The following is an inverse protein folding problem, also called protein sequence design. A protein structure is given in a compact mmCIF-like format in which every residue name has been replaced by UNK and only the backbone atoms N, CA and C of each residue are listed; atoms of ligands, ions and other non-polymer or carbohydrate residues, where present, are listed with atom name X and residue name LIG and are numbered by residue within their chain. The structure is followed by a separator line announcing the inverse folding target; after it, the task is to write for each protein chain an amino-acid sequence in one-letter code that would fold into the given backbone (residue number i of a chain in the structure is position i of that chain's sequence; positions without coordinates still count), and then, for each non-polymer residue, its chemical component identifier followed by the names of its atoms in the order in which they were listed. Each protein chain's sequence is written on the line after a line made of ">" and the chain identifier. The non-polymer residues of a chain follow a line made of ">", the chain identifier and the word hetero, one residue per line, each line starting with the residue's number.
data_IF_747476539072
#
_entry.id   IF_747476539072
#
_cell.length_a   1.000
_cell.length_b   1.000
_cell.length_c   1.000
_cell.angle_alpha   90.00
_cell.angle_beta   90.00
_cell.angle_gamma   90.00
#
_symmetry.space_group_name_H-M   'P 1'
#
loop_
_entity.id
_entity.type
_entity.pdbx_description
1 polymer ?
#
# COMPACT_ATOMS: atom_id res chain seq x y z
N UNK A 1 -28.96 -21.20 -27.81
CA UNK A 1 -28.95 -20.22 -28.54
C UNK A 1 -28.20 -19.63 -29.21
N UNK A 2 -28.54 -19.12 -30.22
CA UNK A 2 -28.37 -18.29 -31.31
C UNK A 2 -28.78 -17.10 -31.52
N UNK A 3 -28.09 -16.07 -31.91
CA UNK A 3 -28.69 -14.56 -31.81
C UNK A 3 -28.20 -13.87 -33.18
N UNK A 4 -28.49 -13.20 -34.04
CA UNK A 4 -27.88 -12.36 -35.05
C UNK A 4 -28.41 -10.99 -34.68
N UNK A 5 -27.14 -10.64 -34.59
CA UNK A 5 -26.62 -8.88 -34.36
C UNK A 5 -26.96 -7.96 -35.54
N UNK A 6 -27.24 -7.00 -35.09
CA UNK A 6 -27.89 -5.59 -36.01
C UNK A 6 -25.99 -5.44 -37.27
N UNK A 7 -24.95 -5.59 -36.40
CA UNK A 7 -23.58 -5.61 -37.23
C UNK A 7 -23.55 -6.29 -37.73
N UNK A 8 -24.14 -7.62 -37.89
CA UNK A 8 -23.99 -8.93 -38.82
C UNK A 8 -23.16 -9.80 -37.59
N UNK A 9 -22.75 -9.47 -36.69
CA UNK A 9 -22.15 -10.10 -35.95
C UNK A 9 -23.10 -11.32 -35.13
N UNK A 10 -22.87 -12.84 -34.91
CA UNK A 10 -23.46 -14.11 -34.36
C UNK A 10 -22.94 -14.43 -33.06
N UNK A 11 -24.07 -14.15 -31.77
CA UNK A 11 -24.05 -14.64 -30.52
C UNK A 11 -24.18 -15.63 -30.40
N UNK A 12 -23.54 -17.10 -29.68
CA UNK A 12 -24.32 -18.68 -29.63
C UNK A 12 -23.93 -18.82 -28.28
N UNK A 13 -24.93 -18.91 -27.65
CA UNK A 13 -24.59 -19.69 -26.27
C UNK A 13 -24.74 -21.43 -26.30
N UNK A 14 -23.57 -22.16 -26.12
CA UNK A 14 -23.32 -23.41 -25.51
C UNK A 14 -24.82 -23.96 -24.82
N UNK A 15 -24.74 -25.66 -25.07
CA UNK A 15 -25.61 -26.61 -24.69
C UNK A 15 -24.85 -26.30 -22.48
N UNK A 16 -26.44 -26.29 -22.00
CA UNK A 16 -25.60 -26.73 -20.69
C UNK A 16 -24.75 -27.87 -20.65
N UNK A 17 -24.71 -28.74 -20.82
CA UNK A 17 -23.71 -30.17 -21.08
C UNK A 17 -22.25 -29.61 -21.03
N UNK A 18 -22.13 -28.51 -21.99
CA UNK A 18 -20.71 -28.31 -22.70
C UNK A 18 -19.81 -26.76 -22.38
N UNK A 19 -18.95 -26.72 -21.96
CA UNK A 19 -17.86 -25.95 -21.60
C UNK A 19 -16.95 -25.37 -22.88
N UNK A 20 -16.66 -24.26 -22.87
CA UNK A 20 -15.22 -23.99 -23.57
C UNK A 20 -14.10 -24.11 -23.17
N UNK A 21 -13.42 -25.18 -23.86
CA UNK A 21 -12.66 -25.85 -23.36
C UNK A 21 -11.27 -26.15 -24.64
N UNK A 22 -10.15 -25.60 -24.16
CA UNK A 22 -9.10 -25.58 -25.50
C UNK A 22 -8.90 -27.23 -25.69
N UNK A 23 -8.79 -27.98 -25.01
CA UNK A 23 -9.07 -29.17 -25.31
C UNK A 23 -9.64 -30.00 -26.39
N UNK A 24 -10.90 -29.48 -25.97
CA UNK A 24 -12.75 -30.10 -26.99
C UNK A 24 -12.84 -29.25 -27.41
N UNK A 25 -12.30 -28.31 -28.58
CA UNK A 25 -12.38 -26.90 -28.99
C UNK A 25 -13.79 -27.35 -29.67
N UNK A 26 -14.75 -26.30 -29.92
CA UNK A 26 -15.64 -26.25 -30.62
C UNK A 26 -15.79 -25.48 -31.68
N UNK A 27 -16.13 -26.26 -32.53
CA UNK A 27 -16.01 -25.89 -34.16
C UNK A 27 -17.80 -25.51 -34.55
N UNK A 28 -17.70 -24.45 -35.14
CA UNK A 28 -18.72 -23.81 -35.43
C UNK A 28 -18.63 -22.92 -37.23
N UNK A 29 -19.89 -23.55 -37.59
CA UNK A 29 -20.26 -23.39 -39.01
C UNK A 29 -21.15 -22.62 -39.48
N UNK A 30 -20.86 -21.38 -40.05
CA UNK A 30 -22.04 -20.65 -40.65
C UNK A 30 -22.28 -20.96 -42.67
N UNK A 31 -23.36 -20.87 -42.47
CA UNK A 31 -24.02 -20.98 -43.80
C UNK A 31 -24.98 -20.32 -44.28
N UNK A 32 -25.22 -19.88 -45.37
CA UNK A 32 -26.40 -19.27 -45.83
C UNK A 32 -27.41 -19.89 -46.31
N UNK A 33 -29.15 -20.15 -45.81
CA UNK A 33 -30.36 -21.03 -45.87
C UNK A 33 -30.63 -21.17 -47.19
N UNK A 34 -30.29 -20.16 -47.95
CA UNK A 34 -30.66 -20.15 -49.30
C UNK A 34 -30.36 -20.82 -50.65
N UNK A 35 -28.74 -20.97 -50.70
CA UNK A 35 -27.79 -21.06 -51.31
C UNK A 35 -27.03 -22.15 -50.99
N UNK A 36 -26.98 -22.37 -48.88
CA UNK A 36 -25.78 -23.18 -48.84
C UNK A 36 -24.13 -23.09 -48.83
N UNK A 37 -23.89 -21.46 -48.96
CA UNK A 37 -22.70 -20.95 -49.27
C UNK A 37 -22.00 -20.70 -47.90
N UNK A 38 -21.19 -21.03 -47.70
CA UNK A 38 -19.89 -20.78 -47.13
C UNK A 38 -19.92 -19.07 -46.98
N UNK A 39 -19.76 -18.39 -45.65
CA UNK A 39 -19.81 -17.29 -45.09
C UNK A 39 -18.58 -16.65 -44.73
N UNK A 40 -17.54 -16.01 -45.45
CA UNK A 40 -16.48 -16.15 -44.40
C UNK A 40 -16.42 -14.47 -43.68
N UNK A 41 -15.51 -14.72 -42.82
CA UNK A 41 -15.25 -13.25 -42.16
C UNK A 41 -16.39 -12.79 -41.34
N UNK A 42 -17.08 -13.48 -41.09
CA UNK A 42 -18.18 -13.30 -40.01
C UNK A 42 -17.59 -13.28 -39.05
N UNK A 43 -17.66 -12.66 -37.77
CA UNK A 43 -17.94 -12.39 -36.59
C UNK A 43 -18.21 -13.08 -35.63
N UNK A 44 -17.93 -14.41 -34.92
CA UNK A 44 -18.98 -15.15 -34.40
C UNK A 44 -18.37 -15.37 -32.67
N UNK A 45 -19.62 -15.35 -31.97
CA UNK A 45 -19.29 -15.59 -30.36
C UNK A 45 -19.45 -16.31 -29.82
N UNK A 46 -18.84 -16.72 -29.19
CA UNK A 46 -19.41 -17.99 -28.39
C UNK A 46 -18.96 -17.95 -26.80
N UNK A 47 -20.55 -18.44 -26.03
CA UNK A 47 -20.22 -18.31 -24.69
C UNK A 47 -20.77 -19.73 -24.35
N UNK A 48 -20.08 -20.39 -23.31
CA UNK A 48 -21.12 -21.47 -21.86
C UNK A 48 -21.62 -21.30 -21.02
N UNK A 49 -22.16 -22.05 -20.04
CA UNK A 49 -22.94 -21.64 -18.79
C UNK A 49 -21.89 -20.85 -17.57
N UNK A 50 -20.89 -21.21 -17.99
CA UNK A 50 -20.09 -20.05 -16.82
C UNK A 50 -20.12 -19.25 -17.20
N UNK A 51 -20.19 -18.70 -18.28
CA UNK A 51 -20.15 -17.38 -18.97
C UNK A 51 -18.52 -17.12 -19.21
N UNK A 52 -17.85 -18.48 -19.88
CA UNK A 52 -16.42 -18.16 -20.95
C UNK A 52 -16.90 -17.36 -21.93
N UNK A 53 -16.12 -17.02 -22.27
CA UNK A 53 -16.66 -16.42 -23.61
C UNK A 53 -15.12 -16.54 -24.45
N UNK A 54 -15.18 -16.97 -25.95
CA UNK A 54 -14.51 -16.57 -27.19
C UNK A 54 -15.08 -16.17 -28.43
N UNK A 55 -14.72 -15.68 -29.04
CA UNK A 55 -14.67 -15.48 -30.60
C UNK A 55 -13.30 -15.64 -31.74
N UNK A 56 -13.98 -15.46 -32.66
CA UNK A 56 -13.50 -15.33 -33.80
C UNK A 56 -14.37 -15.01 -35.16
N UNK A 57 -13.44 -14.97 -36.37
CA UNK A 57 -14.45 -14.23 -37.60
C UNK A 57 -14.41 -15.97 -38.22
N UNK A 58 -15.20 -15.97 -38.64
CA UNK A 58 -14.97 -17.19 -39.87
C UNK A 58 -14.19 -17.61 -41.09
N UNK A 59 -13.35 -18.63 -41.82
CA UNK A 59 -13.04 -18.53 -42.43
C UNK A 59 -13.60 -18.87 -43.81
N UNK A 60 -12.00 -19.46 -44.68
CA UNK A 60 -13.14 -19.02 -46.31
C UNK A 60 -13.70 -20.15 -46.00
N UNK A 61 -14.20 -21.76 -45.60
CA UNK A 61 -15.05 -22.43 -44.97
C UNK A 61 -16.08 -21.94 -44.42
N UNK A 62 -16.10 -21.25 -43.98
CA UNK A 62 -17.37 -20.63 -43.22
C UNK A 62 -17.52 -20.74 -41.38
N UNK A 63 -16.34 -21.42 -40.93
CA UNK A 63 -15.79 -21.81 -39.44
C UNK A 63 -15.03 -21.42 -38.69
N UNK A 64 -15.32 -21.49 -37.61
CA UNK A 64 -14.88 -21.04 -36.61
C UNK A 64 -14.14 -21.97 -35.82
N UNK A 65 -12.95 -22.24 -35.10
CA UNK A 65 -12.61 -23.34 -34.19
C UNK A 65 -12.70 -22.13 -32.47
N UNK A 66 -12.94 -22.56 -31.54
CA UNK A 66 -13.18 -21.64 -30.50
C UNK A 66 -12.85 -22.46 -29.25
N UNK A 67 -12.47 -22.51 -27.92
CA UNK A 67 -11.19 -21.02 -28.01
C UNK A 67 -9.84 -21.50 -28.63
N UNK A 68 -9.21 -20.71 -28.77
CA UNK A 68 -7.91 -20.68 -29.62
C UNK A 68 -6.73 -19.71 -28.40
N UNK A 69 -5.67 -19.67 -28.85
CA UNK A 69 -4.47 -19.53 -28.09
C UNK A 69 -4.62 -18.16 -27.71
N UNK A 70 -5.26 -17.11 -28.09
CA UNK A 70 -5.29 -15.98 -27.65
C UNK A 70 -7.02 -15.24 -28.33
N UNK A 71 -7.74 -14.61 -27.86
CA UNK A 71 -8.92 -13.61 -28.57
C UNK A 71 -8.29 -12.30 -27.77
N UNK A 72 -10.10 -12.01 -28.07
CA UNK A 72 -10.48 -10.53 -27.61
C UNK A 72 -11.55 -10.02 -26.41
N UNK A 73 -11.66 -9.38 -25.24
CA UNK A 73 -12.22 -9.00 -24.34
C UNK A 73 -13.74 -8.60 -24.59
N UNK A 74 -14.56 -9.22 -24.52
CA UNK A 74 -16.21 -8.99 -24.34
C UNK A 74 -16.34 -7.92 -23.73
N UNK A 75 -17.92 -6.96 -24.26
CA UNK A 75 -18.17 -6.47 -23.19
C UNK A 75 -18.00 -6.19 -21.42
N UNK A 76 -18.14 -7.60 -21.07
CA UNK A 76 -17.76 -8.15 -19.83
C UNK A 76 -16.26 -8.27 -19.13
N UNK A 77 -15.52 -7.23 -20.15
CA UNK A 77 -14.63 -7.83 -20.35
C UNK A 77 -13.73 -8.97 -20.06
N UNK A 78 -14.58 -10.09 -20.57
CA UNK A 78 -13.73 -11.36 -20.18
C UNK A 78 -13.66 -11.93 -21.54
N UNK A 79 -12.12 -13.05 -21.84
CA UNK A 79 -12.09 -14.07 -22.93
C UNK A 79 -11.71 -14.96 -22.19
N UNK A 80 -11.87 -16.05 -23.17
CA UNK A 80 -11.62 -17.70 -22.77
C UNK A 80 -10.70 -18.36 -23.60
N UNK A 81 -9.31 -18.43 -23.62
CA UNK A 81 -7.88 -18.91 -24.41
C UNK A 81 -7.17 -20.24 -23.78
N UNK A 82 -6.48 -21.06 -24.39
CA UNK A 82 -5.74 -21.86 -24.38
C UNK A 82 -4.73 -22.26 -24.57
N UNK A 83 -3.70 -22.32 -24.03
CA UNK A 83 -2.46 -23.38 -24.42
C UNK A 83 -2.12 -24.85 -24.44
N UNK A 84 -1.23 -24.99 -25.34
CA UNK A 84 -0.46 -26.19 -25.07
C UNK A 84 1.13 -26.51 -24.25
N UNK A 85 1.10 -26.91 -23.14
CA UNK A 85 2.75 -26.81 -22.54
C UNK A 85 3.31 -27.46 -23.26
N UNK A 86 4.69 -27.60 -22.43
CA UNK A 86 6.19 -28.38 -23.10
C UNK A 86 6.06 -29.78 -23.23
N UNK A 87 5.00 -30.50 -22.13
CA UNK A 87 4.45 -31.56 -21.97
C UNK A 87 3.42 -32.21 -22.85
N UNK A 88 2.61 -31.13 -23.44
CA UNK A 88 1.55 -31.30 -24.47
C UNK A 88 0.81 -31.28 -23.44
N UNK A 89 -0.13 -30.98 -22.91
CA UNK A 89 -0.93 -30.90 -21.67
C UNK A 89 -1.80 -29.77 -21.96
N UNK A 90 -3.16 -29.66 -22.07
CA UNK A 90 -3.91 -28.39 -23.01
C UNK A 90 -4.66 -28.01 -21.64
N UNK A 91 -4.79 -26.87 -21.34
CA UNK A 91 -4.99 -25.55 -20.19
C UNK A 91 -5.82 -24.75 -21.05
N UNK A 92 -6.91 -24.46 -20.21
CA UNK A 92 -7.75 -23.47 -20.50
C UNK A 92 -7.86 -22.43 -19.52
N UNK A 93 -7.94 -21.04 -20.15
CA UNK A 93 -8.20 -19.83 -18.80
C UNK A 93 -8.72 -19.62 -19.69
N UNK A 94 -9.67 -18.49 -18.30
CA UNK A 94 -10.47 -17.11 -18.59
C UNK A 94 -9.77 -15.99 -17.77
N UNK A 95 -9.82 -14.87 -18.73
CA UNK A 95 -8.85 -13.60 -18.42
C UNK A 95 -10.56 -12.97 -18.04
N UNK A 96 -10.21 -11.72 -16.86
CA UNK A 96 -11.15 -11.08 -17.17
C UNK A 96 -10.12 -9.81 -17.20
N UNK A 97 -10.24 -8.37 -17.48
CA UNK A 97 -9.80 -7.36 -17.60
C UNK A 97 -10.65 -6.66 -17.15
N UNK A 98 -10.88 -5.28 -16.39
CA UNK A 98 -11.52 -4.83 -15.36
C UNK A 98 -10.13 -3.31 -14.97
N UNK A 99 -10.94 -1.89 -15.30
CA UNK A 99 -10.39 -0.82 -14.38
C UNK A 99 -10.33 -1.10 -12.96
N UNK A 100 -9.50 -1.10 -12.08
CA UNK A 100 -8.99 -1.20 -11.02
C UNK A 100 -10.11 -0.39 -9.61
N UNK A 101 -10.04 0.80 -9.93
CA UNK A 101 -10.63 1.51 -8.93
C UNK A 101 -12.45 1.51 -9.29
N UNK A 102 -12.70 1.46 -10.69
CA UNK A 102 -13.94 1.24 -10.82
C UNK A 102 -14.43 0.13 -10.72
N UNK A 103 -14.10 -1.34 -11.22
CA UNK A 103 -14.52 -2.31 -11.71
C UNK A 103 -14.91 -2.65 -13.18
N UNK A 104 -15.02 -1.26 -13.65
CA UNK A 104 -15.56 -1.66 -15.22
C UNK A 104 -14.52 -2.08 -16.01
N UNK A 105 -15.43 -3.18 -16.54
CA UNK A 105 -14.92 -4.02 -17.63
C UNK A 105 -14.38 -3.05 -19.23
N UNK A 106 -12.81 -3.82 -19.15
CA UNK A 106 -12.02 -3.61 -20.59
C UNK A 106 -12.34 -4.05 -21.79
N UNK A 107 -13.47 -3.75 -22.38
CA UNK A 107 -14.21 -4.79 -23.68
C UNK A 107 -12.55 -4.57 -24.91
N UNK A 108 -12.47 -5.43 -25.99
CA UNK A 108 -11.68 -5.45 -27.01
C UNK A 108 -10.61 -5.44 -26.44
N UNK A 109 -9.81 -5.19 -25.16
CA UNK A 109 -8.52 -5.98 -24.70
C UNK A 109 -7.85 -7.39 -25.62
N UNK A 110 -6.99 -7.12 -26.21
CA UNK A 110 -6.07 -8.26 -26.61
C UNK A 110 -5.26 -9.40 -26.10
N UNK A 111 -5.69 -10.58 -26.45
CA UNK A 111 -5.10 -11.38 -25.00
C UNK A 111 -4.39 -12.70 -25.94
N UNK A 112 -3.53 -12.95 -25.66
CA UNK A 112 -2.85 -14.17 -25.61
C UNK A 112 -1.84 -15.12 -24.49
N UNK A 113 -1.91 -16.00 -24.83
CA UNK A 113 -1.26 -16.98 -24.13
C UNK A 113 0.03 -18.07 -24.77
N UNK A 114 1.21 -17.67 -24.11
CA UNK A 114 2.09 -18.16 -24.74
C UNK A 114 2.75 -19.82 -24.18
N UNK A 115 3.48 -20.67 -24.86
CA UNK A 115 3.61 -21.87 -24.90
C UNK A 115 3.75 -22.26 -23.02
N UNK A 116 4.53 -21.86 -22.15
CA UNK A 116 4.59 -21.57 -20.98
C UNK A 116 3.79 -21.07 -19.97
N UNK A 117 2.53 -20.53 -20.53
CA UNK A 117 1.30 -20.14 -19.74
C UNK A 117 1.52 -18.75 -19.46
N UNK A 118 2.13 -18.23 -20.30
CA UNK A 118 2.63 -16.64 -19.87
C UNK A 118 1.39 -16.07 -20.81
N UNK A 119 0.65 -15.06 -19.89
CA UNK A 119 -0.50 -14.23 -20.45
C UNK A 119 0.08 -13.16 -21.01
N UNK A 120 -0.44 -12.19 -21.80
CA UNK A 120 0.07 -11.09 -22.65
C UNK A 120 -1.20 -10.44 -22.95
N UNK A 121 -1.82 -9.66 -22.58
CA UNK A 121 -2.99 -8.46 -22.42
C UNK A 121 -2.22 -7.28 -23.04
N UNK A 122 -2.73 -6.70 -23.97
CA UNK A 122 -2.60 -5.47 -25.16
C UNK A 122 -4.28 -4.83 -24.58
N UNK A 123 -3.83 -3.58 -23.86
CA UNK A 123 -5.19 -3.06 -23.24
C UNK A 123 -5.65 -2.43 -25.20
N UNK A 124 -6.92 -1.70 -25.30
CA UNK A 124 -7.61 -0.92 -26.73
C UNK A 124 -6.55 0.42 -26.36
N UNK A 125 -6.05 0.87 -27.66
CA UNK A 125 -5.73 2.19 -28.01
C UNK A 125 -6.61 3.13 -27.42
N UNK A 126 -5.89 4.28 -26.48
CA UNK A 126 -6.34 5.33 -25.43
C UNK A 126 -6.74 5.04 -24.22
N UNK A 127 -6.21 3.25 -23.68
CA UNK A 127 -6.35 3.21 -22.32
C UNK A 127 -4.58 3.06 -21.59
N UNK A 128 -4.48 4.22 -20.82
CA UNK A 128 -3.43 4.78 -20.29
C UNK A 128 -3.12 3.08 -19.21
N UNK A 129 -2.26 3.56 -18.73
CA UNK A 129 -1.47 2.47 -18.00
C UNK A 129 -0.38 2.92 -17.12
N UNK A 130 -1.07 4.38 -15.99
CA UNK A 130 -0.05 4.63 -15.10
C UNK A 130 -0.69 4.16 -13.89
N UNK A 131 -0.28 5.39 -12.62
CA UNK A 131 -1.15 5.19 -11.37
C UNK A 131 -2.24 5.82 -10.97
N UNK A 132 -2.23 6.47 -11.85
CA UNK A 132 -4.03 6.81 -11.85
C UNK A 132 -4.78 5.89 -13.03
N UNK A 133 -4.65 5.14 -13.98
CA UNK A 133 -5.41 4.31 -14.21
C UNK A 133 -4.72 2.67 -14.61
N UNK A 134 -5.26 2.67 -13.46
CA UNK A 134 -4.83 1.11 -13.06
C UNK A 134 -5.95 -0.10 -13.71
N UNK A 135 -5.16 -1.46 -13.85
CA UNK A 135 -6.40 -2.22 -14.53
C UNK A 135 -5.75 -3.70 -13.52
N UNK A 136 -6.87 -4.42 -12.66
CA UNK A 136 -6.87 -5.78 -12.71
C UNK A 136 -7.26 -6.19 -13.78
N UNK A 137 -6.17 -7.67 -13.97
CA UNK A 137 -6.33 -8.71 -14.65
C UNK A 137 -6.81 -10.22 -13.56
N UNK A 138 -7.94 -10.69 -14.05
CA UNK A 138 -8.07 -11.80 -12.70
C UNK A 138 -8.06 -12.76 -13.86
N UNK A 139 -7.51 -13.76 -13.71
CA UNK A 139 -7.24 -15.36 -14.14
C UNK A 139 -8.39 -16.74 -13.20
N UNK A 140 -8.85 -17.12 -13.88
CA UNK A 140 -9.27 -18.23 -13.59
C UNK A 140 -9.51 -19.76 -14.73
N UNK A 141 -9.35 -20.69 -14.43
CA UNK A 141 -9.33 -21.93 -14.93
C UNK A 141 -11.00 -21.97 -15.36
N UNK A 142 -11.43 -22.80 -16.74
CA UNK A 142 -12.41 -22.44 -17.50
C UNK A 142 -13.95 -23.19 -16.33
N UNK A 143 -13.62 -23.60 -15.33
CA UNK A 143 -14.37 -23.72 -13.95
C UNK A 143 -14.62 -22.85 -12.78
N UNK A 144 -13.91 -21.79 -13.03
CA UNK A 144 -13.76 -20.62 -12.46
C UNK A 144 -13.04 -20.79 -11.12
N UNK A 145 -12.22 -21.52 -10.63
CA UNK A 145 -10.87 -21.77 -10.11
C UNK A 145 -10.12 -20.51 -10.22
N UNK A 146 -9.55 -20.20 -9.66
CA UNK A 146 -8.42 -19.06 -9.41
C UNK A 146 -7.06 -19.62 -9.94
N UNK A 147 -6.28 -19.12 -10.30
CA UNK A 147 -4.98 -19.22 -10.89
C UNK A 147 -4.04 -18.74 -10.20
N UNK A 148 -3.14 -18.99 -9.47
CA UNK A 148 -1.99 -18.58 -8.47
C UNK A 148 -0.54 -18.54 -9.85
N UNK A 149 0.05 -17.54 -9.22
CA UNK A 149 1.15 -17.74 -9.80
C UNK A 149 1.55 -17.89 -11.10
N UNK A 150 0.54 -17.02 -12.06
CA UNK A 150 0.52 -16.96 -13.59
C UNK A 150 0.91 -15.55 -14.09
N UNK A 151 2.15 -15.68 -14.62
CA UNK A 151 2.75 -14.67 -15.44
C UNK A 151 2.30 -14.01 -16.43
N UNK A 152 1.98 -12.16 -15.90
CA UNK A 152 1.22 -11.57 -16.89
C UNK A 152 1.72 -10.41 -17.06
N UNK A 153 2.20 -9.98 -18.47
CA UNK A 153 2.51 -8.92 -19.11
C UNK A 153 1.48 -7.95 -19.30
N UNK A 154 0.85 -6.74 -18.93
CA UNK A 154 0.15 -6.16 -19.66
C UNK A 154 0.18 -4.43 -20.11
N UNK A 155 -0.08 -4.37 -21.52
CA UNK A 155 0.82 -3.24 -22.40
C UNK A 155 -0.58 -2.29 -22.64
N UNK A 156 -0.30 -1.29 -22.16
CA UNK A 156 -1.12 0.59 -22.05
C UNK A 156 -0.71 1.34 -23.88
N UNK A 157 -1.15 1.96 -23.79
CA UNK A 157 -0.85 3.06 -24.93
C UNK A 157 0.87 3.61 -24.61
N UNK A 158 1.16 4.33 -26.29
CA UNK A 158 2.28 4.96 -25.92
C UNK A 158 3.37 4.10 -25.55
N UNK A 159 3.55 2.53 -25.71
CA UNK A 159 4.62 1.77 -24.95
C UNK A 159 4.63 0.99 -23.58
N UNK A 160 3.69 1.59 -22.91
CA UNK A 160 3.81 1.58 -21.13
C UNK A 160 3.38 -0.23 -21.31
N UNK A 161 4.39 -0.64 -20.42
CA UNK A 161 4.47 -2.35 -19.86
C UNK A 161 4.48 -2.27 -18.41
N UNK A 162 3.52 -3.17 -17.42
CA UNK A 162 3.53 -3.79 -16.70
C UNK A 162 3.40 -5.12 -16.43
N UNK A 163 4.41 -5.64 -15.38
CA UNK A 163 4.25 -7.55 -15.26
C UNK A 163 4.04 -7.31 -14.07
N UNK A 164 3.73 -8.66 -13.90
CA UNK A 164 3.66 -9.15 -12.46
C UNK A 164 3.07 -10.67 -12.30
N UNK A 165 2.97 -11.30 -11.44
CA UNK A 165 2.43 -12.81 -11.26
C UNK A 165 0.99 -12.38 -10.23
N UNK A 166 -0.11 -13.28 -10.73
CA UNK A 166 -1.31 -13.70 -9.72
C UNK A 166 -1.33 -13.97 -8.65
N UNK A 167 -1.75 -13.66 -7.63
CA UNK A 167 -2.32 -13.74 -6.23
C UNK A 167 -2.65 -14.59 -6.01
N UNK A 168 -2.93 -15.18 -4.99
CA UNK A 168 -3.69 -16.93 -4.83
C UNK A 168 -5.47 -16.74 -5.10
N UNK A 169 -6.19 -15.32 -5.17
CA UNK A 169 -7.39 -14.97 -5.98
C UNK A 169 -7.52 -14.70 -7.46
N UNK A 170 -6.05 -15.27 -8.37
CA UNK A 170 -5.75 -15.32 -9.42
C UNK A 170 -5.67 -13.66 -9.97
N UNK A 171 -5.57 -12.82 -9.02
CA UNK A 171 -5.17 -11.12 -10.12
C UNK A 171 -4.00 -11.13 -9.54
N UNK A 172 -3.60 -9.89 -11.02
CA UNK A 172 -3.14 -8.93 -10.73
C UNK A 172 -3.60 -7.87 -11.01
N UNK A 173 -2.95 -6.81 -10.30
CA UNK A 173 -3.12 -5.30 -10.29
C UNK A 173 -1.80 -4.57 -11.08
N UNK A 174 -2.18 -4.16 -11.84
CA UNK A 174 -0.97 -3.01 -12.44
C UNK A 174 -1.03 -1.65 -12.88
N UNK A 175 -0.16 -0.81 -12.86
CA UNK A 175 0.73 -1.17 -12.31
C UNK A 175 0.54 -0.76 -10.82
N UNK A 176 2.04 -1.73 -9.99
CA UNK A 176 2.00 -2.25 -8.99
C UNK A 176 2.06 -0.33 -8.62
N UNK A 177 1.02 0.45 -7.19
CA UNK A 177 1.91 1.50 -7.06
C UNK A 177 2.91 0.96 -5.71
N UNK A 178 4.11 1.54 -6.31
CA UNK A 178 4.98 2.03 -4.95
C UNK A 178 4.53 3.37 -4.08
N UNK A 179 3.80 3.09 -3.29
CA UNK A 179 3.63 4.66 -2.30
C UNK A 179 4.72 4.67 -1.71
N UNK A 180 5.22 6.08 -1.99
CA UNK A 180 6.48 6.41 -1.65
C UNK A 180 6.35 7.99 -0.84
N UNK A 181 6.83 7.50 0.47
CA UNK A 181 6.61 8.74 1.49
C UNK A 181 7.97 9.10 1.61
N UNK A 182 8.84 10.37 1.81
CA UNK A 182 9.68 11.01 2.70
C UNK A 182 9.53 11.03 4.25
N UNK A 183 10.39 10.23 4.92
CA UNK A 183 10.99 10.03 6.08
C UNK A 183 11.95 11.29 6.22
N UNK A 184 11.82 12.09 6.99
CA UNK A 184 12.88 12.91 7.54
C UNK A 184 13.59 12.80 8.88
N UNK A 185 14.49 13.58 8.92
CA UNK A 185 15.12 12.99 10.47
C UNK A 185 14.84 14.08 11.24
N UNK A 186 13.95 13.37 12.49
CA UNK A 186 13.00 14.25 13.37
C UNK A 186 14.11 14.18 14.48
N UNK A 187 15.41 13.09 14.87
CA UNK A 187 16.03 13.94 15.99
C UNK A 187 17.35 13.46 15.58
N UNK A 188 18.34 14.02 16.45
CA UNK A 188 19.77 14.50 16.22
C UNK A 188 20.65 13.31 17.15
N UNK A 189 21.76 13.12 17.22
CA UNK A 189 22.83 12.56 18.14
C UNK A 189 23.52 14.08 18.94
N UNK A 190 23.76 13.68 19.84
CA UNK A 190 25.22 14.52 20.14
C UNK A 190 26.18 15.30 19.63
N UNK A 191 27.15 16.32 19.83
CA UNK A 191 28.20 17.11 18.93
C UNK A 191 29.05 15.87 19.01
N UNK A 192 29.65 14.96 20.67
CA UNK A 192 30.45 14.11 20.53
C UNK A 192 30.05 12.53 20.35
N UNK A 193 29.05 12.25 19.02
CA UNK A 193 28.75 11.22 18.43
C UNK A 193 28.09 10.19 19.28
N UNK A 194 27.68 10.61 20.06
CA UNK A 194 26.43 9.52 20.89
C UNK A 194 25.21 10.06 20.56
N UNK A 195 24.06 8.85 20.54
CA UNK A 195 22.87 8.80 20.72
C UNK A 195 22.46 9.64 22.40
N UNK A 196 22.95 8.69 23.05
CA UNK A 196 22.36 8.78 24.43
C UNK A 196 21.30 8.13 24.87
N UNK A 197 20.85 7.04 24.50
CA UNK A 197 19.70 6.12 24.83
C UNK A 197 19.05 6.24 25.84
N UNK A 198 19.58 6.14 27.09
CA UNK A 198 19.36 6.04 28.42
C UNK A 198 19.33 7.78 29.28
N UNK A 199 20.11 8.64 28.22
CA UNK A 199 19.56 9.93 28.59
C UNK A 199 17.97 10.55 28.92
N UNK A 200 17.60 10.84 29.46
CA UNK A 200 15.91 11.28 29.89
C UNK A 200 16.04 12.84 29.07
N UNK A 201 14.77 12.59 28.36
CA UNK A 201 14.54 14.03 27.14
C UNK A 201 14.00 15.20 28.09
N UNK A 202 14.17 16.21 27.66
CA UNK A 202 13.79 17.48 28.17
C UNK A 202 12.84 17.86 26.98
N UNK A 203 11.91 18.63 28.15
CA UNK A 203 10.24 19.06 27.12
C UNK A 203 10.43 20.35 26.50
N UNK A 204 11.80 20.66 26.03
CA UNK A 204 12.41 21.54 25.02
C UNK A 204 12.41 20.59 23.81
N UNK A 205 13.16 19.91 23.95
CA UNK A 205 13.83 18.21 23.29
C UNK A 205 12.34 17.93 22.73
N UNK A 206 11.81 17.33 23.46
CA UNK A 206 10.33 16.51 22.58
C UNK A 206 9.67 17.62 22.21
N UNK A 207 9.54 18.90 22.59
CA UNK A 207 8.71 19.90 21.43
C UNK A 207 9.38 19.85 20.43
N UNK A 208 10.76 19.95 19.98
CA UNK A 208 11.26 19.92 18.82
C UNK A 208 11.23 18.82 17.89
N UNK A 209 10.75 17.86 18.41
CA UNK A 209 10.81 16.40 17.77
C UNK A 209 9.01 17.13 17.16
N UNK A 210 8.54 17.28 17.74
CA UNK A 210 6.88 17.14 17.14
C UNK A 210 6.58 18.61 16.45
N UNK A 211 7.09 19.59 16.61
CA UNK A 211 7.20 20.37 16.35
C UNK A 211 8.04 20.32 14.20
N UNK A 212 9.31 19.79 13.78
CA UNK A 212 9.77 19.67 13.13
C UNK A 212 8.53 18.57 12.30
N UNK A 213 8.41 17.67 12.86
CA UNK A 213 7.54 16.60 11.98
C UNK A 213 6.13 17.35 11.75
N UNK A 214 5.48 18.49 12.35
CA UNK A 214 4.03 18.60 12.22
C UNK A 214 4.90 19.81 11.21
N UNK A 215 5.60 20.68 11.59
CA UNK A 215 6.16 21.53 10.20
C UNK A 215 6.11 20.71 8.72
N UNK A 216 7.43 20.06 9.07
CA UNK A 216 7.27 19.11 7.81
C UNK A 216 6.12 18.86 6.91
N UNK A 217 5.35 18.04 7.16
CA UNK A 217 3.68 17.82 7.33
C UNK A 217 3.02 18.94 6.17
N UNK A 218 3.16 20.06 7.01
CA UNK A 218 2.35 21.40 6.82
C UNK A 218 2.93 22.39 5.59
N UNK A 219 4.82 21.57 5.59
CA UNK A 219 5.22 22.63 4.50
C UNK A 219 5.54 24.04 5.16
N UNK A 220 5.63 24.36 6.58
CA UNK A 220 6.03 25.03 7.38
C UNK A 220 7.88 25.68 7.49
N UNK A 221 7.35 27.15 7.97
CA UNK A 221 9.31 27.04 8.67
C UNK A 221 9.10 27.57 9.81
N UNK A 222 9.39 27.27 10.90
CA UNK A 222 9.59 27.52 12.32
C UNK A 222 10.84 28.36 12.16
N UNK A 223 10.04 29.71 12.71
CA UNK A 223 10.94 30.93 13.48
C UNK A 223 11.77 30.21 14.54
N UNK A 224 13.43 30.92 14.34
CA UNK A 224 14.45 30.43 15.14
C UNK A 224 14.35 30.98 16.34
N UNK A 225 13.38 32.31 16.33
CA UNK A 225 13.26 33.62 16.95
C UNK A 225 11.83 33.59 17.36
N UNK A 226 11.58 33.79 18.84
CA UNK A 226 9.97 33.64 18.93
C UNK A 226 9.43 34.10 20.25
N UNK A 227 8.73 35.10 20.39
CA UNK A 227 8.04 35.09 21.72
C UNK A 227 7.13 34.67 21.70
N UNK A 228 6.50 34.09 22.88
CA UNK A 228 5.53 32.99 23.69
C UNK A 228 4.78 33.57 24.57
N UNK A 229 3.96 32.91 24.99
CA UNK A 229 3.46 33.27 26.33
C UNK A 229 3.45 33.17 27.38
N UNK A 230 5.02 31.94 27.27
CA UNK A 230 5.81 31.03 28.22
C UNK A 230 6.79 32.16 28.73
N UNK A 231 6.63 32.59 29.98
CA UNK A 231 7.59 33.71 30.32
C UNK A 231 8.85 33.07 30.75
N UNK A 232 8.94 31.46 30.79
CA UNK A 232 10.16 31.14 30.89
C UNK A 232 11.31 30.64 30.03
N UNK A 233 10.31 31.20 28.87
CA UNK A 233 11.18 30.84 27.49
C UNK A 233 11.98 32.02 26.96
N UNK A 234 13.13 32.25 27.03
CA UNK A 234 13.31 33.37 26.07
C UNK A 234 13.41 33.81 24.58
N UNK A 235 13.25 34.64 24.30
CA UNK A 235 12.75 34.76 22.86
C UNK A 235 13.79 34.08 21.81
N UNK A 236 15.17 34.71 22.12
CA UNK A 236 16.08 33.65 21.17
C UNK A 236 16.96 32.00 21.73
N UNK A 237 16.17 31.76 22.61
CA UNK A 237 16.67 30.12 22.87
C UNK A 237 16.43 29.24 21.98
N UNK A 238 16.65 28.44 21.65
CA UNK A 238 16.77 27.44 20.12
C UNK A 238 15.53 26.51 20.51
N UNK A 239 14.52 26.36 21.22
CA UNK A 239 13.71 25.96 21.17
C UNK A 239 12.08 26.68 21.45
N UNK A 240 12.74 28.38 21.38
CA UNK A 240 11.53 29.15 21.40
C UNK A 240 10.40 28.97 20.30
N UNK A 241 10.94 29.07 18.93
CA UNK A 241 10.30 29.03 17.57
C UNK A 241 9.29 27.02 17.97
N UNK A 242 9.94 26.10 18.49
CA UNK A 242 9.19 25.11 18.55
C UNK A 242 8.34 24.84 19.83
N UNK A 243 8.42 25.76 20.69
CA UNK A 243 7.25 25.48 21.87
C UNK A 243 6.58 26.86 20.93
N UNK A 244 5.96 27.83 20.82
CA UNK A 244 5.40 28.97 20.11
C UNK A 244 5.14 28.04 18.86
N UNK A 245 4.98 26.72 18.06
CA UNK A 245 4.51 26.17 16.65
C UNK A 245 3.12 25.78 17.55
N UNK A 246 3.92 24.58 18.28
CA UNK A 246 3.18 23.70 19.23
C UNK A 246 1.77 24.26 20.00
N UNK A 247 2.37 25.34 20.96
CA UNK A 247 1.17 25.79 21.37
C UNK A 247 0.07 26.42 20.16
N UNK A 248 0.83 27.24 19.44
CA UNK A 248 -0.18 27.45 18.39
C UNK A 248 -1.24 26.53 17.72
N UNK A 249 -0.82 25.46 17.63
CA UNK A 249 -1.23 24.38 16.92
C UNK A 249 -2.10 22.99 18.15
N UNK A 250 -2.08 23.74 19.46
CA UNK A 250 -3.35 22.83 20.35
C UNK A 250 -2.18 21.35 21.18
N UNK A 251 -0.64 21.46 20.31
CA UNK A 251 -0.54 20.14 21.33
C UNK A 251 0.27 20.46 22.40
N UNK A 252 0.84 21.42 22.63
CA UNK A 252 1.00 21.87 24.19
C UNK A 252 0.65 22.96 24.86
N UNK A 253 0.30 22.70 26.32
CA UNK A 253 0.02 24.30 26.80
C UNK A 253 0.59 24.48 28.34
N UNK A 254 1.83 24.28 27.88
CA UNK A 254 2.82 23.92 28.75
C UNK A 254 2.64 23.41 30.53
N UNK A 255 3.27 23.63 31.40
CA UNK A 255 3.03 22.85 33.03
C UNK A 255 1.89 23.87 33.45
N UNK A 256 2.22 25.13 33.01
CA UNK A 256 0.33 26.00 33.47
C UNK A 256 0.56 27.08 32.10
N UNK A 257 -0.53 27.65 32.21
CA UNK A 257 -0.76 29.21 31.37
C UNK A 257 0.98 30.12 31.27
N UNK A 258 1.75 30.35 31.97
CA UNK A 258 2.60 30.90 31.07
C UNK A 258 4.03 29.82 31.73
N UNK A 259 3.78 28.75 32.31
CA UNK A 259 5.21 28.13 32.24
C UNK A 259 5.42 26.59 31.57
N UNK A 260 6.53 26.74 30.97
CA UNK A 260 6.61 25.77 29.86
C UNK A 260 7.53 24.82 30.64
N UNK A 261 8.89 24.91 31.05
CA UNK A 261 9.67 24.42 32.10
C UNK A 261 10.57 23.81 30.90
N UNK A 262 10.92 24.31 29.94
CA UNK A 262 12.06 23.83 28.47
C UNK A 262 12.75 22.72 29.08
N UNK A 263 13.62 23.13 30.53
CA UNK A 263 14.50 22.16 30.81
C UNK A 263 14.72 21.04 31.72
N UNK A 264 13.50 21.07 32.40
CA UNK A 264 12.82 19.63 33.05
C UNK A 264 12.99 18.63 32.03
N UNK A 265 13.32 17.37 32.53
CA UNK A 265 13.17 15.65 31.98
C UNK A 265 11.38 15.90 32.07
N UNK A 266 10.72 15.43 30.53
CA UNK A 266 9.64 15.55 30.65
C UNK A 266 9.15 13.94 30.98
N UNK A 267 8.38 13.51 31.63
CA UNK A 267 7.52 12.44 32.64
C UNK A 267 7.01 11.87 31.11
N UNK A 268 7.05 10.44 31.35
CA UNK A 268 6.32 9.48 30.59
C UNK A 268 4.44 9.77 29.90
N UNK A 269 4.01 10.29 30.98
CA UNK A 269 2.60 11.05 30.96
C UNK A 269 2.71 12.13 30.48
N UNK A 270 3.52 12.85 30.26
CA UNK A 270 3.67 14.34 29.65
C UNK A 270 3.80 14.14 28.20
N UNK A 271 5.15 12.98 27.93
CA UNK A 271 5.36 12.52 26.56
C UNK A 271 4.08 11.95 25.76
N UNK A 272 3.69 11.02 26.59
CA UNK A 272 2.45 10.34 26.19
C UNK A 272 0.94 11.31 25.39
N UNK A 273 0.93 12.63 26.33
CA UNK A 273 -0.10 13.25 26.39
C UNK A 273 0.56 14.59 25.04
N UNK A 274 1.59 14.41 25.04
CA UNK A 274 1.82 15.29 23.92
C UNK A 274 1.95 14.40 22.20
N UNK A 275 2.01 13.43 22.61
CA UNK A 275 2.30 12.14 21.67
C UNK A 275 0.23 12.20 20.94
N UNK A 276 -0.25 12.07 21.57
CA UNK A 276 -1.80 11.66 21.59
C UNK A 276 -1.99 13.28 20.60
N UNK A 277 -2.52 14.43 21.50
CA UNK A 277 -1.95 15.45 20.55
C UNK A 277 -1.60 16.19 19.76
N UNK A 278 -0.77 15.67 19.48
CA UNK A 278 0.05 15.69 18.12
C UNK A 278 -0.40 15.01 17.33
N UNK A 279 -0.76 13.68 17.35
CA UNK A 279 -1.55 12.61 16.81
C UNK A 279 -2.64 13.37 16.09
N UNK A 280 -4.00 13.90 16.85
CA UNK A 280 -5.01 14.27 16.60
C UNK A 280 -5.08 15.56 15.91
N UNK A 281 -3.99 15.92 15.55
CA UNK A 281 -3.60 17.35 14.26
C UNK A 281 -2.90 16.60 13.47
N UNK A 282 -2.06 16.03 13.68
CA UNK A 282 -1.17 15.52 12.41
C UNK A 282 -1.90 14.54 11.73
N UNK A 283 -2.31 13.54 11.96
CA UNK A 283 -3.25 12.43 11.80
C UNK A 283 -4.57 12.60 10.40
N UNK A 284 -4.71 12.10 9.76
CA UNK A 284 -5.87 11.82 9.17
C UNK A 284 -6.94 11.26 9.65
N UNK A 285 -7.20 10.97 10.92
CA UNK A 285 -8.09 10.35 11.91
C UNK A 285 -8.12 8.88 11.73
N UNK A 286 -7.70 8.02 10.85
CA UNK A 286 -8.02 6.59 10.95
C UNK A 286 -6.96 5.61 11.53
N UNK A 287 -6.19 5.88 12.46
CA UNK A 287 -4.82 5.13 12.97
C UNK A 287 -6.19 3.47 13.68
N UNK A 288 -5.89 2.79 13.10
CA UNK A 288 -6.20 1.81 13.45
C UNK A 288 -6.20 1.16 15.36
N UNK A 289 -7.50 0.85 15.66
CA UNK A 289 -7.69 1.01 17.22
C UNK A 289 -7.82 -0.51 17.65
N UNK A 290 -6.54 -0.92 18.59
CA UNK A 290 -5.95 -2.60 18.69
C UNK A 290 -7.58 -2.56 19.56
N UNK A 291 -8.56 -3.80 19.30
CA UNK A 291 -9.31 -4.42 20.18
C UNK A 291 -8.90 -4.88 20.92
N UNK A 292 -7.66 -5.23 21.36
CA UNK A 292 -7.71 -5.60 23.16
C UNK A 292 -6.33 -4.52 22.87
N UNK A 293 -6.06 -4.25 24.33
CA UNK A 293 -5.00 -3.47 25.01
C UNK A 293 -5.46 -3.38 26.24
N UNK A 294 -4.36 -3.08 27.07
CA UNK A 294 -3.37 -3.93 28.19
C UNK A 294 -3.62 -2.55 29.21
N UNK A 295 -4.76 -2.73 30.20
CA UNK A 295 -4.81 -1.33 31.02
C UNK A 295 -3.68 -1.44 32.08
N UNK A 296 -2.91 -0.71 32.49
CA UNK A 296 -1.85 -0.25 33.72
C UNK A 296 -2.53 -0.29 34.85
N UNK A 297 -1.53 -1.41 35.47
CA UNK A 297 -1.91 -1.36 37.19
C UNK A 297 -1.60 -0.13 37.88
N UNK A 298 -0.57 0.74 37.03
CA UNK A 298 -0.33 1.72 38.08
C UNK A 298 -1.01 3.11 37.81
N UNK A 299 -1.80 2.95 36.92
CA UNK A 299 -2.60 4.37 36.38
C UNK A 299 -4.11 3.81 36.66
N UNK A 300 -4.57 4.97 37.60
CA UNK A 300 -6.20 4.95 38.07
C UNK A 300 -7.04 5.88 37.05
N UNK A 301 -7.99 5.92 36.73
CA UNK A 301 -8.94 6.10 36.00
C UNK A 301 -8.99 7.70 36.12
N UNK A 302 -8.83 8.00 37.34
CA UNK A 302 -8.74 9.60 38.25
C UNK A 302 -7.43 10.23 37.68
N UNK A 303 -6.38 9.26 37.37
CA UNK A 303 -5.28 10.25 36.63
C UNK A 303 -5.31 10.97 35.38
N UNK A 304 -4.44 12.54 36.57
CA UNK A 304 -4.71 13.31 34.55
C UNK A 304 -4.62 12.89 33.24
N UNK A 305 -3.70 12.12 33.36
CA UNK A 305 -3.28 11.57 31.95
C UNK A 305 -3.81 10.08 31.59
N UNK A 306 -4.73 9.53 32.54
CA UNK A 306 -5.30 8.16 32.48
C UNK A 306 -5.53 8.20 30.68
N UNK A 307 -6.86 9.39 30.25
CA UNK A 307 -7.27 9.00 29.16
C UNK A 307 -6.39 9.04 27.72
N UNK A 308 -5.28 9.79 27.90
CA UNK A 308 -3.86 10.18 26.99
C UNK A 308 -3.67 8.69 26.72
N UNK A 309 -3.10 7.93 27.93
CA UNK A 309 -2.23 6.56 28.25
C UNK A 309 -2.89 5.30 27.91
N UNK A 310 -4.35 5.59 28.07
CA UNK A 310 -5.64 4.79 27.14
C UNK A 310 -5.28 4.71 25.87
N UNK A 311 -5.59 6.02 25.25
CA UNK A 311 -5.37 6.35 23.61
C UNK A 311 -4.31 5.73 23.36
N UNK A 312 -3.04 5.82 23.58
CA UNK A 312 -1.96 5.51 23.03
C UNK A 312 -1.81 3.74 23.26
N UNK A 313 -2.32 3.62 24.07
CA UNK A 313 -2.01 2.16 24.34
C UNK A 313 -3.16 1.33 23.63
N UNK A 314 -4.04 1.36 23.13
CA UNK A 314 -4.99 1.03 21.99
C UNK A 314 -4.28 1.21 20.93
N UNK A 315 -3.83 2.46 20.57
CA UNK A 315 -3.17 2.78 19.27
C UNK A 315 -2.01 1.96 18.87
N UNK A 316 -1.43 1.24 20.09
CA UNK A 316 -0.26 0.21 20.14
C UNK A 316 1.30 1.09 20.15
N UNK A 317 1.09 2.36 20.66
CA UNK A 317 2.02 3.32 20.63
C UNK A 317 3.38 3.36 21.78
N UNK A 318 2.39 2.32 23.16
CA UNK A 318 3.13 2.44 24.43
C UNK A 318 2.33 1.04 24.58
N UNK A 319 3.43 -0.39 25.31
CA UNK A 319 3.04 -1.09 25.79
C UNK A 319 3.10 -1.55 27.02
N UNK A 320 4.29 -0.28 27.75
CA UNK A 320 4.39 -0.39 29.51
C UNK A 320 5.25 -1.43 29.72
N UNK A 321 5.42 -1.90 31.13
CA UNK A 321 6.54 -2.94 31.44
C UNK A 321 6.02 -3.95 31.97
N UNK A 322 6.88 -5.18 31.64
CA UNK A 322 6.44 -6.76 31.97
C UNK A 322 5.78 -6.67 33.16
N UNK A 323 5.69 -6.21 34.32
CA UNK A 323 4.99 -5.63 35.28
C UNK A 323 3.61 -5.81 35.40
N UNK A 324 3.28 -5.11 34.56
CA UNK A 324 2.04 -4.13 33.65
C UNK A 324 1.91 -2.79 34.23
N UNK A 325 3.10 -2.27 34.46
CA UNK A 325 2.61 -0.87 35.01
C UNK A 325 3.33 0.05 33.79
N UNK A 326 3.00 1.18 33.54
CA UNK A 326 2.96 2.22 33.00
C UNK A 326 4.49 3.18 33.07
N UNK A 327 4.38 3.59 34.43
CA UNK A 327 5.63 4.23 35.04
C UNK A 327 5.29 5.81 34.74
N UNK A 328 3.93 6.21 34.95
CA UNK A 328 3.56 7.22 34.21
C UNK A 328 4.30 8.82 34.59
N UNK A 329 4.71 8.84 35.88
CA UNK A 329 5.46 9.61 36.35
C UNK A 329 6.98 9.69 36.44
N UNK A 330 7.38 9.04 35.81
CA UNK A 330 8.78 8.60 35.80
C UNK A 330 9.65 9.44 34.56
N UNK A 331 10.78 9.79 34.42
CA UNK A 331 11.31 10.44 33.33
C UNK A 331 11.37 9.39 32.11
N UNK A 332 10.70 10.00 30.82
CA UNK A 332 10.99 9.11 29.54
C UNK A 332 12.36 9.43 28.82
N UNK A 333 13.08 8.48 28.83
CA UNK A 333 14.58 8.12 27.88
C UNK A 333 13.81 8.24 26.16
N UNK A 334 15.42 9.24 25.37
CA UNK A 334 15.34 9.06 24.25
C UNK A 334 15.21 8.04 23.35
N UNK A 335 15.64 6.17 23.93
CA UNK A 335 15.11 5.17 22.94
C UNK A 335 13.87 4.82 23.06
N UNK A 336 12.74 5.38 24.57
CA UNK A 336 11.79 5.25 24.38
C UNK A 336 11.19 6.01 23.56
N UNK A 337 11.39 7.54 23.69
CA UNK A 337 10.75 8.77 22.67
C UNK A 337 10.58 8.00 21.32
N UNK A 338 12.11 7.42 20.63
CA UNK A 338 12.15 7.40 19.21
C UNK A 338 11.00 6.28 19.15
N UNK A 339 10.88 5.14 19.66
CA UNK A 339 10.38 3.88 20.01
C UNK A 339 8.47 4.05 19.81
N UNK A 340 8.40 5.25 20.78
CA UNK A 340 7.01 5.85 20.96
C UNK A 340 6.50 6.45 19.36
N UNK A 341 7.94 7.00 18.59
CA UNK A 341 7.38 8.17 17.90
C UNK A 341 7.32 7.19 16.54
N UNK A 342 7.84 6.50 16.04
CA UNK A 342 7.68 5.52 15.19
C UNK A 342 6.90 4.86 15.22
N UNK A 343 6.15 4.23 15.73
CA UNK A 343 4.78 3.52 16.57
C UNK A 343 3.89 4.42 15.64
N UNK A 344 3.78 5.79 16.24
CA UNK A 344 2.78 6.81 15.86
C UNK A 344 2.73 7.18 14.68
N UNK A 345 3.93 7.08 14.06
CA UNK A 345 4.00 7.75 12.40
C UNK A 345 3.95 6.37 11.91
N UNK A 346 3.91 4.93 12.42
CA UNK A 346 3.54 3.82 10.96
C UNK A 346 5.22 3.22 10.77
N UNK A 347 6.59 4.23 10.76
CA UNK A 347 7.42 3.65 10.59
C UNK A 347 7.76 2.80 11.26
N UNK A 348 8.70 1.95 10.28
CA UNK A 348 9.63 1.08 9.95
C UNK A 348 11.17 0.94 9.72
N UNK A 349 11.87 0.20 10.34
CA UNK A 349 13.11 0.76 9.89
C UNK A 349 13.97 -0.56 8.85
N UNK A 350 13.79 -0.14 7.62
CA UNK A 350 14.48 -1.42 6.99
C UNK A 350 16.15 -1.75 7.38
N UNK A 351 16.00 -2.99 7.69
CA UNK A 351 17.57 -3.56 8.69
C UNK A 351 18.20 -4.06 7.51
N UNK A 352 17.61 -4.42 6.22
CA UNK A 352 18.29 -5.32 5.04
C UNK A 352 19.44 -3.65 4.45
N UNK A 353 18.27 -2.83 4.45
CA UNK A 353 19.22 -1.28 3.69
C UNK A 353 19.86 -0.89 4.56
N UNK A 354 19.58 -0.65 5.93
CA UNK A 354 20.45 -0.58 6.93
C UNK A 354 22.33 -1.55 7.19
N UNK A 355 22.18 -2.33 7.46
CA UNK A 355 23.19 -2.97 7.06
C UNK A 355 24.02 -2.87 6.00
N UNK A 356 23.38 -2.81 4.84
CA UNK A 356 24.19 -2.88 3.24
C UNK A 356 24.93 -0.87 3.35
N UNK A 357 24.20 0.01 4.17
CA UNK A 357 24.30 1.28 4.13
C UNK A 357 25.23 2.00 5.01
N UNK A 358 25.77 0.80 5.98
CA UNK A 358 26.15 1.74 7.35
C UNK A 358 27.12 2.83 7.16
N UNK A 359 27.70 2.81 6.20
CA UNK A 359 28.74 3.83 5.87
C UNK A 359 28.17 5.52 5.89
N UNK A 360 27.26 5.17 4.77
CA UNK A 360 26.16 6.68 4.29
C UNK A 360 25.01 6.99 5.70
N UNK A 361 24.93 6.25 6.27
CA UNK A 361 24.30 6.39 7.54
C UNK A 361 24.34 7.26 8.77
N UNK A 362 23.65 8.08 9.43
CA UNK A 362 23.92 8.82 10.95
C UNK A 362 24.39 7.38 11.59
N UNK A 363 25.51 7.36 12.47
CA UNK A 363 24.92 6.27 13.50
C UNK A 363 26.07 6.83 14.87
N UNK A 364 25.60 6.16 15.65
CA UNK A 364 26.42 6.64 16.93
C UNK A 364 27.24 5.70 17.99
N UNK A 365 27.90 6.27 18.11
CA UNK A 365 29.36 5.45 19.21
C UNK A 365 28.52 4.70 20.38
N UNK A 366 27.78 4.51 20.95
CA UNK A 366 26.89 4.50 22.21
C UNK A 366 25.53 3.67 21.90
N UNK A 367 25.34 3.26 20.26
CA UNK A 367 24.05 2.52 19.74
C UNK A 367 24.79 1.58 18.79
N UNK A 368 24.72 -0.09 19.53
CA UNK A 368 24.62 -1.31 18.66
C UNK A 368 23.35 -1.94 18.06
N UNK A 369 23.74 -2.65 17.19
CA UNK A 369 22.45 -3.64 17.02
C UNK A 369 22.21 -4.91 18.01
N UNK A 370 22.79 -4.88 19.06
CA UNK A 370 22.07 -5.32 20.24
C UNK A 370 21.02 -4.26 21.47
N UNK A 371 21.11 -3.21 21.00
CA UNK A 371 20.42 -2.38 22.04
C UNK A 371 19.08 -2.71 21.27
N UNK A 372 17.65 -2.54 22.20
CA UNK A 372 16.39 -2.86 21.53
C UNK A 372 16.30 -1.87 20.73
N UNK A 373 16.63 -0.67 21.29
CA UNK A 373 16.18 0.63 20.13
C UNK A 373 16.80 0.92 18.84
N UNK A 374 17.73 0.25 18.92
CA UNK A 374 18.86 0.00 17.49
C UNK A 374 18.57 0.58 16.38
N UNK A 375 16.92 -0.10 15.58
CA UNK A 375 16.70 0.13 14.37
C UNK A 375 15.53 1.20 14.91
N UNK A 376 14.31 1.60 15.94
CA UNK A 376 13.88 2.40 16.05
C UNK A 376 14.88 4.11 15.86
N UNK A 377 16.00 4.11 16.69
CA UNK A 377 17.23 5.17 16.14
C UNK A 377 17.42 5.56 14.85
N UNK A 378 17.92 4.08 14.23
CA UNK A 378 18.45 4.65 12.94
C UNK A 378 17.37 5.05 11.70
N UNK A 379 15.85 4.64 12.57
CA UNK A 379 14.86 5.18 11.70
C UNK A 379 14.57 6.52 11.80
N UNK A 380 15.20 6.93 12.94
CA UNK A 380 14.45 8.44 13.81
C UNK A 380 15.94 9.79 13.24
N UNK A 381 16.81 8.96 12.86
CA UNK A 381 18.09 9.60 12.44
C UNK A 381 18.14 10.09 11.25
N UNK A 382 18.44 9.19 10.76
CA UNK A 382 18.10 9.16 8.92
C UNK A 382 17.35 9.07 8.06
N UNK A 383 16.99 10.52 7.28
CA UNK A 383 15.95 10.92 5.98
C UNK A 383 16.26 9.85 4.87
N UNK A 384 15.54 9.43 4.47
CA UNK A 384 15.17 8.39 3.48
C UNK A 384 13.89 8.65 2.94
N UNK A 385 13.31 8.07 1.62
CA UNK A 385 12.34 7.53 1.39
C UNK A 385 11.78 6.03 1.44
N UNK A 386 11.11 6.08 2.38
CA UNK A 386 10.03 5.02 2.45
C UNK A 386 9.61 4.65 1.00
N UNK A 387 8.99 3.15 0.68
CA UNK A 387 8.32 2.15 -0.19
C UNK A 387 7.30 1.95 0.62
N UNK A 388 6.41 2.05 1.13
CA UNK A 388 5.24 1.45 1.63
C UNK A 388 4.74 0.09 0.71
N UNK A 389 4.51 -0.66 2.25
CA UNK A 389 3.82 -2.35 1.11
C UNK A 389 3.67 -2.84 2.05
N UNK A 390 3.49 -4.11 2.33
CA UNK A 390 3.40 -5.49 3.39
C UNK A 390 4.68 -5.16 4.56
N UNK A 391 5.39 -4.66 3.88
CA UNK A 391 6.61 -4.42 4.80
C UNK A 391 7.29 -2.95 4.20
N UNK A 392 8.02 -1.73 5.05
CA UNK A 392 8.35 -0.71 4.90
C UNK A 392 9.89 -1.30 4.27
N UNK A 393 10.42 -0.66 3.12
CA UNK A 393 11.91 -0.69 2.21
C UNK A 393 12.06 0.77 2.31
N UNK A 394 13.43 1.22 2.21
CA UNK A 394 13.87 2.12 1.84
C UNK A 394 15.03 2.25 0.77
N UNK A 395 14.55 3.48 -0.04
CA UNK A 395 15.49 4.21 -0.83
C UNK A 395 15.66 5.51 -0.93
N UNK A 396 17.02 5.55 -1.69
CA UNK A 396 17.64 7.17 -1.65
C UNK A 396 16.45 7.95 -2.12
#
# INVERSE_FOLDING_TARGET
>A
AVALHKDNSISIRLPNSRLLDYADQTTVTVQLVKDKSAVPGMSIAVTDKNDNYASSKTDAAGQITVPTGSGKTNEDGKVTAGYEDADGDRWTLTIKVEHTDTGRPIPNAEVAIGKTGNITVKLPDGTDLDKNHRVTVTVTDHKKNPQENKNIIVKGDLSQTAKGKTDQDGKLTVPEIEERERHGTYILGYTDGTFGPSRSMTRAEAAAIFARLLAEKNGDTISTVANTRFTDIPAHAWYSGYAKYLNNNGVTYGKSKTIFAPNDAITRAEFTTLAVRFFDVYGDGDAEIMEQYKDFNDVSDGYWAATYIKAAAKHGWINGYGDGSFRADDEINRAEVVTIVNRLLGREADEAYIADNLRKLNTFSDMSKRHWAYYAVMEAANAHTAILGDSESWSK
#
